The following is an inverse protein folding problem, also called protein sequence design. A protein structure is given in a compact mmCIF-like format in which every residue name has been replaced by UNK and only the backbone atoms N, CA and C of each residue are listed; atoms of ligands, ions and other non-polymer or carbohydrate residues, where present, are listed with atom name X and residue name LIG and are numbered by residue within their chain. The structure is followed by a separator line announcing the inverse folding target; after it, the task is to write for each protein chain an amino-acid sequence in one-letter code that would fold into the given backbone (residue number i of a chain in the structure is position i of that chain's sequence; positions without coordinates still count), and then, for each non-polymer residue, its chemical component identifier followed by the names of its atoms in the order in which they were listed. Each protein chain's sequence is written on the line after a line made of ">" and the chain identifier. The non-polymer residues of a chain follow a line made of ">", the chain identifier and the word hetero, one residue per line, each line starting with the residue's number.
data_IF_781771143486
#
_entry.id   IF_781771143486
#
_cell.length_a   1.000
_cell.length_b   1.000
_cell.length_c   1.000
_cell.angle_alpha   90.00
_cell.angle_beta   90.00
_cell.angle_gamma   90.00
#
_symmetry.space_group_name_H-M   'P 1'
#
loop_
_entity.id
_entity.type
_entity.pdbx_description
1 polymer ?
#
# COMPACT_ATOMS: atom_id res chain seq x y z
N UNK A 1 60.25 23.39 -46.54
CA UNK A 1 58.99 23.16 -45.77
C UNK A 1 59.16 23.83 -44.62
N UNK A 2 58.47 24.42 -43.71
CA UNK A 2 58.25 25.04 -42.89
C UNK A 2 58.65 26.18 -42.29
N UNK A 3 58.42 27.39 -42.43
CA UNK A 3 58.35 28.72 -41.76
C UNK A 3 56.69 28.75 -41.17
N UNK A 4 56.87 29.06 -39.95
CA UNK A 4 55.78 29.58 -39.25
C UNK A 4 54.91 30.83 -39.48
N UNK A 5 53.80 31.12 -38.83
CA UNK A 5 53.53 32.45 -38.83
C UNK A 5 52.12 32.38 -37.22
N UNK A 6 52.65 33.41 -36.59
CA UNK A 6 52.10 33.28 -34.75
C UNK A 6 50.94 34.72 -34.85
N UNK A 7 50.30 34.45 -34.73
CA UNK A 7 48.86 35.60 -33.99
C UNK A 7 48.44 34.62 -33.06
N UNK A 8 48.39 35.61 -31.58
CA UNK A 8 48.20 36.52 -30.84
C UNK A 8 46.68 35.94 -30.13
N UNK A 9 46.64 36.03 -29.28
CA UNK A 9 45.33 36.83 -28.37
C UNK A 9 46.00 37.20 -27.04
N UNK A 10 45.64 38.37 -26.56
CA UNK A 10 45.86 38.98 -25.26
C UNK A 10 44.97 38.77 -24.38
N UNK A 11 45.87 38.25 -22.63
CA UNK A 11 45.19 38.30 -21.32
C UNK A 11 44.54 39.99 -21.16
N UNK A 12 43.28 39.85 -20.58
CA UNK A 12 43.08 41.17 -19.54
C UNK A 12 42.60 40.48 -18.43
N UNK A 13 43.10 40.45 -17.48
CA UNK A 13 42.93 40.51 -15.79
C UNK A 13 42.19 41.65 -15.25
N UNK A 14 40.48 41.26 -14.70
CA UNK A 14 40.07 42.26 -14.22
C UNK A 14 39.81 41.28 -12.86
N UNK A 15 40.68 42.56 -11.71
CA UNK A 15 40.35 42.14 -10.37
C UNK A 15 38.89 42.84 -9.75
N UNK A 16 38.51 41.95 -8.88
CA UNK A 16 37.60 42.48 -8.20
C UNK A 16 37.52 41.46 -6.65
N UNK A 17 37.46 42.48 -5.55
CA UNK A 17 37.71 41.75 -4.18
C UNK A 17 36.25 40.83 -3.86
N UNK A 18 36.84 39.74 -3.51
CA UNK A 18 35.88 39.19 -2.76
C UNK A 18 35.75 39.57 -1.25
N UNK A 19 33.90 39.56 -1.20
CA UNK A 19 32.92 40.05 0.12
C UNK A 19 32.65 38.30 0.58
N UNK A 20 33.44 38.37 1.48
CA UNK A 20 32.13 36.95 2.12
C UNK A 20 30.85 37.00 2.09
N UNK A 21 30.60 35.62 1.60
CA UNK A 21 29.42 35.21 1.83
C UNK A 21 29.79 34.28 3.21
N UNK A 22 28.72 34.12 4.29
CA UNK A 22 28.73 33.23 5.40
C UNK A 22 28.08 31.81 4.52
N UNK A 23 29.06 31.11 5.15
CA UNK A 23 29.29 29.24 4.50
C UNK A 23 27.39 28.81 5.01
N UNK A 24 27.18 27.80 3.72
CA UNK A 24 25.83 27.13 4.17
C UNK A 24 25.66 25.76 5.07
N UNK A 25 26.51 25.77 5.72
CA UNK A 25 26.94 24.87 7.11
C UNK A 25 25.78 25.13 8.41
N UNK A 26 25.89 26.38 8.45
CA UNK A 26 25.37 26.98 9.80
C UNK A 26 23.65 26.52 10.30
N UNK A 27 23.19 26.24 9.53
CA UNK A 27 21.45 25.86 9.66
C UNK A 27 20.81 24.60 10.18
N UNK A 28 21.38 23.61 9.83
CA UNK A 28 21.19 22.27 9.85
C UNK A 28 22.16 21.75 11.18
N UNK A 29 22.72 22.24 11.86
CA UNK A 29 23.23 21.85 13.31
C UNK A 29 22.08 22.05 14.74
N UNK A 30 21.04 22.73 14.43
CA UNK A 30 20.45 23.56 16.01
C UNK A 30 19.21 22.82 15.77
N UNK A 31 18.28 22.28 15.09
CA UNK A 31 17.14 21.79 15.08
C UNK A 31 16.83 20.32 16.20
N UNK A 32 16.58 20.64 17.29
CA UNK A 32 16.03 19.39 17.55
C UNK A 32 15.64 18.60 17.20
N UNK A 33 15.51 17.12 17.43
CA UNK A 33 15.29 15.70 16.37
C UNK A 33 14.28 15.37 17.91
N UNK A 34 13.00 16.23 17.70
CA UNK A 34 12.07 15.80 18.82
C UNK A 34 11.30 14.36 17.99
N UNK A 35 11.90 13.37 18.10
CA UNK A 35 10.81 11.74 17.86
C UNK A 35 10.06 11.94 19.54
N UNK A 36 8.73 11.92 18.85
CA UNK A 36 7.83 11.83 20.57
C UNK A 36 8.20 10.23 20.70
N UNK A 37 8.53 9.76 21.87
CA UNK A 37 8.91 9.05 22.54
C UNK A 37 7.27 8.23 23.42
N UNK A 38 6.66 7.46 22.93
CA UNK A 38 5.56 7.30 23.48
C UNK A 38 5.74 5.55 24.21
N UNK A 39 5.70 5.65 25.36
CA UNK A 39 6.00 4.77 26.17
C UNK A 39 4.30 4.57 26.84
N UNK A 40 3.68 3.50 26.42
CA UNK A 40 2.74 3.26 27.75
C UNK A 40 2.89 3.32 28.92
N UNK A 41 2.58 3.94 30.00
CA UNK A 41 2.05 3.43 31.87
C UNK A 41 0.93 2.69 32.07
N UNK A 42 0.80 2.02 32.96
CA UNK A 42 0.28 0.62 33.21
C UNK A 42 -0.39 1.13 33.94
N UNK A 43 -1.98 1.96 33.83
CA UNK A 43 -3.24 2.25 34.84
C UNK A 43 -4.45 2.44 33.91
N UNK A 44 -4.86 2.09 32.76
CA UNK A 44 -5.79 2.73 32.13
C UNK A 44 -6.46 1.10 31.89
N UNK A 45 -6.60 0.53 32.45
CA UNK A 45 -7.43 -0.75 31.96
C UNK A 45 -9.01 -0.86 33.15
N UNK A 46 -9.43 0.81 33.84
CA UNK A 46 -10.42 -0.07 34.52
C UNK A 46 -11.40 0.99 34.18
N UNK A 47 -11.74 1.92 33.47
CA UNK A 47 -12.62 3.13 32.71
C UNK A 47 -13.49 2.64 31.87
N UNK A 48 -13.61 1.20 31.17
CA UNK A 48 -14.43 0.70 30.01
C UNK A 48 -15.59 0.51 30.12
N UNK A 49 -16.37 0.74 31.24
CA UNK A 49 -17.92 0.22 31.21
C UNK A 49 -18.97 1.21 31.68
N UNK A 50 -18.72 2.39 31.71
CA UNK A 50 -20.32 2.77 31.72
C UNK A 50 -20.65 4.65 31.32
N UNK A 51 -20.16 4.55 30.38
CA UNK A 51 -20.83 5.54 29.59
C UNK A 51 -21.83 5.35 27.95
N UNK A 52 -22.18 4.06 28.27
CA UNK A 52 -23.73 3.60 27.51
C UNK A 52 -24.66 4.13 27.79
N UNK A 53 -25.04 5.12 27.68
CA UNK A 53 -26.59 6.22 27.91
C UNK A 53 -26.59 7.81 28.03
N UNK A 54 -26.90 8.56 26.80
CA UNK A 54 -27.85 9.55 26.39
C UNK A 54 -27.37 9.79 25.02
N UNK A 55 -29.28 9.62 24.35
CA UNK A 55 -29.12 10.04 23.11
C UNK A 55 -28.87 11.87 22.85
N UNK A 56 -29.37 11.98 21.53
CA UNK A 56 -30.18 13.16 21.04
C UNK A 56 -29.74 13.40 19.88
N UNK A 57 -31.12 13.37 19.07
CA UNK A 57 -31.35 13.08 17.70
C UNK A 57 -30.58 14.39 16.93
N UNK A 58 -30.32 14.58 15.44
CA UNK A 58 -30.38 15.46 14.19
C UNK A 58 -30.56 14.16 12.96
N UNK A 59 -31.52 14.49 11.67
CA UNK A 59 -31.49 13.93 10.78
C UNK A 59 -30.61 14.06 10.01
N UNK A 60 -29.65 13.08 9.63
CA UNK A 60 -29.55 12.39 7.75
C UNK A 60 -29.61 11.04 7.57
N UNK A 61 -31.03 10.66 7.43
CA UNK A 61 -31.47 9.16 6.72
C UNK A 61 -30.43 8.79 5.82
N UNK A 62 -29.24 8.34 6.33
CA UNK A 62 -29.02 6.37 5.70
C UNK A 62 -28.96 5.72 7.10
N UNK A 63 -29.64 4.58 7.22
CA UNK A 63 -29.58 4.20 8.17
C UNK A 63 -28.76 3.50 8.54
N UNK A 64 -27.92 3.20 9.55
CA UNK A 64 -26.84 2.65 10.91
C UNK A 64 -26.90 1.21 10.11
N UNK A 65 -27.60 -0.02 9.57
CA UNK A 65 -28.06 -0.90 8.88
C UNK A 65 -27.18 -0.92 7.71
N UNK A 66 -26.59 -0.09 6.92
CA UNK A 66 -26.55 0.38 5.32
C UNK A 66 -24.96 0.36 6.06
N UNK A 67 -24.33 1.18 6.85
CA UNK A 67 -23.61 1.74 7.42
C UNK A 67 -22.31 0.38 7.58
N UNK A 68 -23.13 -0.53 8.35
CA UNK A 68 -22.32 -1.94 8.58
C UNK A 68 -22.80 -3.57 8.26
N UNK A 69 -23.40 -3.31 6.87
CA UNK A 69 -24.13 -4.62 5.93
C UNK A 69 -22.79 -5.24 5.70
N UNK A 70 -22.38 -6.48 5.99
CA UNK A 70 -21.67 -7.31 5.55
C UNK A 70 -21.44 -7.71 3.83
N UNK A 71 -22.40 -7.04 3.23
CA UNK A 71 -22.67 -7.55 1.71
C UNK A 71 -22.73 -6.45 0.93
N UNK A 72 -21.23 -6.34 -0.05
CA UNK A 72 -20.77 -5.85 -1.15
C UNK A 72 -22.20 -5.05 -1.84
N UNK A 73 -23.19 -5.96 -1.64
CA UNK A 73 -24.33 -5.95 -2.88
C UNK A 73 -25.08 -5.01 -2.33
N UNK A 74 -24.90 -4.30 -1.45
CA UNK A 74 -26.18 -3.51 -0.80
C UNK A 74 -25.82 -1.72 -0.70
N UNK A 75 -24.57 -1.51 -1.52
CA UNK A 75 -23.80 0.13 -1.35
C UNK A 75 -24.30 0.32 -2.37
N UNK A 76 -23.89 -0.18 -3.88
CA UNK A 76 -24.23 0.37 -5.34
C UNK A 76 -25.13 -0.50 -5.69
N UNK A 77 -25.98 0.16 -6.91
CA UNK A 77 -27.34 -0.32 -7.27
C UNK A 77 -26.56 -1.57 -8.27
N UNK A 78 -27.09 -3.01 -8.56
CA UNK A 78 -26.48 -4.06 -8.76
C UNK A 78 -26.42 -3.76 -10.61
N UNK A 79 -26.79 -2.86 -11.15
CA UNK A 79 -27.83 -2.44 -12.84
C UNK A 79 -25.60 -1.55 -12.80
N UNK A 80 -25.53 -0.56 -11.88
CA UNK A 80 -24.17 -0.06 -11.71
C UNK A 80 -23.18 -0.51 -11.74
N UNK A 81 -23.10 -1.92 -10.72
CA UNK A 81 -22.05 -2.46 -10.78
C UNK A 81 -21.51 -3.54 -11.83
N UNK A 82 -22.81 -3.78 -12.27
CA UNK A 82 -22.74 -5.01 -14.19
C UNK A 82 -21.85 -3.77 -15.06
N UNK A 83 -22.62 -2.70 -14.89
CA UNK A 83 -21.93 -1.68 -15.92
C UNK A 83 -20.08 -1.55 -15.66
N UNK A 84 -20.25 -1.00 -15.07
CA UNK A 84 -18.53 -0.96 -14.74
C UNK A 84 -18.04 -2.35 -14.63
N UNK A 85 -18.49 -3.47 -14.02
CA UNK A 85 -17.75 -4.82 -14.39
C UNK A 85 -17.32 -5.14 -15.74
N UNK A 86 -18.38 -4.73 -16.47
CA UNK A 86 -18.39 -4.89 -18.30
C UNK A 86 -17.17 -4.24 -18.82
N UNK A 87 -16.64 -2.70 -18.06
CA UNK A 87 -15.49 -2.37 -18.59
C UNK A 87 -14.25 -2.28 -18.38
N UNK A 88 -14.05 -3.40 -17.13
CA UNK A 88 -12.94 -4.30 -16.58
C UNK A 88 -12.30 -5.26 -17.57
N UNK A 89 -10.98 -5.47 -18.28
CA UNK A 89 -10.37 -6.37 -19.11
C UNK A 89 -10.44 -7.65 -18.83
N UNK A 90 -10.99 -8.26 -19.70
CA UNK A 90 -10.94 -9.68 -19.69
C UNK A 90 -9.99 -10.64 -19.18
N UNK A 91 -8.59 -10.50 -19.17
CA UNK A 91 -7.41 -11.18 -19.25
C UNK A 91 -6.55 -10.04 -18.20
N UNK A 92 -6.63 -10.60 -17.39
CA UNK A 92 -5.48 -10.88 -16.28
C UNK A 92 -4.37 -10.72 -16.66
N UNK A 93 -3.06 -9.47 -16.26
CA UNK A 93 -1.63 -9.36 -16.55
C UNK A 93 -1.28 -11.07 -15.89
N UNK A 94 -0.22 -11.25 -16.44
CA UNK A 94 1.01 -12.47 -16.09
C UNK A 94 1.35 -11.90 -15.02
N UNK A 95 1.04 -12.39 -14.07
CA UNK A 95 3.24 -12.03 -13.03
C UNK A 95 3.65 -13.29 -12.08
N UNK A 96 4.96 -13.04 -12.19
CA UNK A 96 5.42 -13.65 -11.38
C UNK A 96 6.24 -13.31 -9.72
N UNK A 97 6.62 -14.21 -9.32
CA UNK A 97 7.05 -13.81 -7.96
C UNK A 97 8.57 -14.12 -8.15
N UNK A 98 9.58 -13.45 -8.20
CA UNK A 98 10.88 -13.63 -8.66
C UNK A 98 11.81 -13.78 -7.45
N UNK A 99 11.38 -12.87 -6.21
CA UNK A 99 11.54 -12.94 -5.19
C UNK A 99 11.37 -13.12 -3.85
N UNK A 100 11.60 -13.66 -2.84
CA UNK A 100 10.69 -13.13 -1.51
C UNK A 100 11.61 -13.40 -0.31
N UNK A 101 11.86 -12.59 0.96
CA UNK A 101 12.69 -12.37 1.47
C UNK A 101 12.11 -12.26 3.16
N UNK A 102 12.60 -12.76 4.08
CA UNK A 102 12.06 -12.33 5.28
C UNK A 102 12.17 -11.11 5.98
N UNK A 103 11.92 -10.41 6.52
CA UNK A 103 11.70 -9.15 6.74
C UNK A 103 11.76 -8.97 8.85
N UNK A 104 12.95 -8.83 9.09
CA UNK A 104 12.98 -8.97 10.72
C UNK A 104 11.90 -7.94 11.26
N UNK A 105 11.20 -7.64 11.72
CA UNK A 105 10.24 -6.95 12.71
C UNK A 105 10.71 -6.97 14.31
N UNK A 106 10.82 -6.05 14.52
CA UNK A 106 11.34 -5.69 16.23
C UNK A 106 10.11 -6.43 17.76
N UNK A 107 8.83 -6.07 17.34
CA UNK A 107 7.59 -6.37 17.74
C UNK A 107 6.88 -6.92 16.51
N UNK A 108 5.78 -7.67 16.84
CA UNK A 108 4.94 -8.73 15.81
C UNK A 108 5.16 -10.15 14.89
N UNK A 109 4.24 -10.15 14.00
CA UNK A 109 4.75 -11.41 13.72
C UNK A 109 6.01 -11.33 12.36
N UNK A 110 6.44 -12.18 11.99
CA UNK A 110 6.97 -12.28 10.53
C UNK A 110 6.31 -11.32 9.48
N UNK A 111 7.29 -10.51 8.72
CA UNK A 111 6.80 -10.08 7.76
C UNK A 111 7.40 -11.01 6.13
N UNK A 112 6.96 -10.81 4.96
CA UNK A 112 7.33 -11.54 3.72
C UNK A 112 7.56 -10.86 2.77
N UNK A 113 8.36 -10.42 2.33
CA UNK A 113 8.40 -9.43 1.19
C UNK A 113 8.54 -10.28 -0.51
N UNK A 114 7.39 -10.43 -1.29
CA UNK A 114 7.42 -10.89 -2.34
C UNK A 114 7.46 -9.72 -3.79
N UNK A 115 8.48 -9.86 -4.37
CA UNK A 115 8.42 -9.29 -5.49
C UNK A 115 7.78 -9.95 -6.75
N UNK A 116 7.44 -8.87 -7.25
CA UNK A 116 6.40 -9.61 -8.85
C UNK A 116 7.08 -8.70 -9.61
N UNK A 117 7.63 -9.57 -11.20
CA UNK A 117 7.59 -9.18 -12.25
C UNK A 117 5.81 -9.22 -12.91
N UNK A 118 6.18 -9.02 -13.63
CA UNK A 118 4.70 -8.43 -14.60
C UNK A 118 4.68 -8.37 -16.46
N UNK A 119 4.17 -8.86 -16.79
CA UNK A 119 4.38 -8.26 -18.80
C UNK A 119 3.30 -7.21 -19.27
N UNK A 120 2.55 -5.96 -18.47
CA UNK A 120 2.40 -5.34 -18.83
C UNK A 120 3.13 -3.49 -19.04
N UNK A 121 4.11 -3.59 -17.60
CA UNK A 121 4.82 -2.83 -17.76
C UNK A 121 6.42 -3.73 -16.81
N UNK A 122 7.48 -2.36 -16.73
CA UNK A 122 8.54 -2.60 -16.33
C UNK A 122 8.69 -2.76 -14.80
N UNK A 123 7.63 -2.27 -14.18
CA UNK A 123 8.04 -2.00 -12.77
C UNK A 123 7.30 -3.77 -12.32
N UNK A 124 8.62 -3.35 -11.05
CA UNK A 124 8.34 -4.33 -10.03
C UNK A 124 7.11 -3.96 -8.91
N UNK A 125 6.11 -5.08 -8.76
CA UNK A 125 5.02 -4.90 -7.30
C UNK A 125 5.90 -5.66 -6.28
N UNK A 126 5.10 -4.96 -4.84
CA UNK A 126 4.90 -6.19 -4.46
C UNK A 126 4.15 -6.40 -3.02
N UNK A 127 4.11 -7.92 -2.43
CA UNK A 127 2.96 -7.95 -1.90
C UNK A 127 3.78 -8.51 -0.42
N UNK A 128 3.41 -7.51 0.38
CA UNK A 128 3.91 -8.02 2.47
C UNK A 128 2.75 -8.48 2.89
N UNK A 129 3.58 -9.75 3.15
CA UNK A 129 2.62 -11.07 3.37
C UNK A 129 3.22 -11.00 5.06
N UNK A 130 2.27 -10.91 6.08
CA UNK A 130 1.93 -11.44 7.45
C UNK A 130 1.62 -12.81 7.69
N UNK A 131 2.81 -13.47 8.04
CA UNK A 131 2.70 -14.93 8.31
C UNK A 131 3.66 -15.73 7.43
N UNK A 132 4.01 -17.19 7.09
CA UNK A 132 4.49 -17.84 6.66
C UNK A 132 3.72 -18.80 5.74
N UNK A 133 2.03 -18.78 6.31
CA UNK A 133 0.68 -19.66 5.70
C UNK A 133 0.44 -18.95 4.08
N UNK A 134 0.94 -17.65 4.08
CA UNK A 134 0.70 -17.49 2.22
C UNK A 134 1.76 -17.47 1.61
N UNK A 135 1.94 -18.30 0.70
CA UNK A 135 2.89 -18.49 -0.28
C UNK A 135 2.41 -18.12 -1.53
N UNK A 136 3.48 -17.49 -2.62
CA UNK A 136 2.93 -17.18 -4.08
C UNK A 136 3.42 -18.92 -5.38
N UNK A 137 2.10 -19.26 -5.67
CA UNK A 137 2.48 -20.34 -6.29
C UNK A 137 3.84 -20.27 -7.67
N UNK A 138 3.74 -19.24 -8.03
CA UNK A 138 4.93 -19.12 -9.70
C UNK A 138 5.93 -18.97 -8.27
N UNK A 139 6.23 -18.41 -7.29
CA UNK A 139 7.52 -18.76 -6.65
C UNK A 139 7.84 -20.39 -6.24
N UNK A 140 6.71 -20.66 -5.29
CA UNK A 140 6.93 -22.03 -5.15
C UNK A 140 7.26 -23.02 -6.06
N UNK A 141 6.73 -22.97 -7.30
CA UNK A 141 7.07 -24.04 -8.49
C UNK A 141 8.13 -24.45 -8.61
N UNK A 142 8.72 -25.93 -8.65
CA UNK A 142 9.64 -26.39 -8.80
C UNK A 142 10.31 -25.72 -10.32
N UNK A 143 11.25 -25.49 -10.84
CA UNK A 143 11.89 -25.71 -12.13
C UNK A 143 12.37 -26.51 -12.90
N UNK A 144 12.58 -26.93 -13.90
CA UNK A 144 13.39 -27.99 -14.44
C UNK A 144 14.94 -27.58 -14.39
N UNK A 145 15.72 -28.74 -13.66
CA UNK A 145 17.42 -28.16 -13.41
C UNK A 145 17.77 -27.28 -12.01
N UNK A 146 16.43 -26.81 -11.35
CA UNK A 146 16.79 -26.26 -10.31
C UNK A 146 17.45 -26.86 -9.00
N UNK A 147 18.71 -26.48 -8.21
CA UNK A 147 18.88 -26.57 -7.54
C UNK A 147 18.04 -26.46 -6.39
N UNK A 148 18.30 -26.91 -5.18
CA UNK A 148 18.03 -26.54 -3.44
C UNK A 148 18.47 -25.29 -2.85
N UNK A 149 19.65 -25.21 -3.89
CA UNK A 149 20.67 -23.75 -3.31
C UNK A 149 19.94 -22.52 -3.90
N UNK A 150 19.34 -23.15 -5.34
CA UNK A 150 18.75 -21.78 -6.20
C UNK A 150 16.98 -21.42 -5.38
N UNK A 151 16.64 -22.57 -4.91
CA UNK A 151 15.43 -22.60 -4.34
C UNK A 151 14.95 -21.65 -2.84
N UNK A 152 16.35 -21.61 -1.89
CA UNK A 152 16.69 -20.91 -1.21
C UNK A 152 17.32 -19.79 -1.59
N UNK A 153 17.90 -19.32 -2.73
CA UNK A 153 18.62 -17.82 -2.78
C UNK A 153 17.50 -17.14 -3.34
N UNK A 154 16.54 -17.49 -4.34
CA UNK A 154 14.67 -16.79 -4.36
C UNK A 154 14.30 -16.99 -3.22
N UNK A 155 14.09 -17.06 -2.29
CA UNK A 155 13.15 -17.42 -1.42
C UNK A 155 11.90 -18.74 -1.39
N UNK A 156 12.24 -19.51 -2.33
CA UNK A 156 11.19 -20.59 -2.46
C UNK A 156 11.83 -21.53 -1.23
N UNK A 157 11.68 -21.42 -0.11
CA UNK A 157 11.63 -22.68 1.49
C UNK A 157 10.82 -22.58 2.05
N UNK A 158 10.48 -23.52 2.92
CA UNK A 158 10.03 -22.99 4.21
C UNK A 158 10.11 -23.39 5.60
N UNK A 159 9.79 -22.69 6.37
CA UNK A 159 10.59 -22.22 7.62
C UNK A 159 11.32 -21.59 8.06
N UNK A 160 12.85 -21.44 9.06
CA UNK A 160 13.46 -20.19 8.87
C UNK A 160 14.83 -21.26 8.36
N UNK A 161 15.80 -19.50 7.34
CA UNK A 161 16.93 -20.43 6.97
C UNK A 161 17.89 -20.17 8.13
N UNK A 162 19.10 -20.92 8.06
CA UNK A 162 20.19 -20.92 8.88
C UNK A 162 21.52 -21.49 8.19
N UNK A 163 22.31 -21.27 9.21
CA UNK A 163 24.21 -21.31 8.13
C UNK A 163 23.75 -22.90 8.27
N UNK A 164 24.10 -23.46 6.93
CA UNK A 164 24.56 -25.02 6.85
C UNK A 164 23.46 -25.82 6.14
N UNK A 165 22.28 -24.56 6.04
CA UNK A 165 20.43 -25.70 6.03
C UNK A 165 21.47 -25.80 4.39
N UNK A 166 20.65 -26.80 3.73
CA UNK A 166 20.90 -27.83 2.40
C UNK A 166 19.33 -28.08 1.46
N UNK A 167 18.69 -28.23 2.79
CA UNK A 167 17.02 -28.36 2.20
C UNK A 167 16.14 -27.37 2.24
N UNK A 168 15.73 -26.44 1.11
CA UNK A 168 14.35 -25.70 0.68
C UNK A 168 13.05 -26.26 1.30
N UNK A 169 12.87 -27.80 0.48
CA UNK A 169 11.66 -28.13 1.06
C UNK A 169 11.10 -28.52 2.28
N UNK A 170 11.81 -28.09 3.50
CA UNK A 170 12.41 -29.37 4.39
C UNK A 170 12.79 -28.38 5.43
N UNK A 171 12.14 -28.23 6.72
CA UNK A 171 12.67 -27.23 7.75
C UNK A 171 12.97 -28.68 8.92
N UNK A 172 13.98 -29.08 9.47
CA UNK A 172 14.15 -29.70 10.35
C UNK A 172 14.07 -29.73 11.72
N UNK A 173 14.25 -28.05 12.04
CA UNK A 173 14.26 -28.05 13.41
C UNK A 173 12.65 -27.51 13.66
N UNK A 174 12.19 -27.19 12.55
CA UNK A 174 10.16 -27.24 12.50
C UNK A 174 9.82 -28.09 12.54
N UNK A 175 9.96 -29.16 11.73
CA UNK A 175 9.53 -30.13 11.57
C UNK A 175 8.32 -30.16 9.88
N UNK A 176 8.75 -28.99 9.57
CA UNK A 176 7.89 -28.45 8.22
C UNK A 176 8.53 -29.20 6.80
N UNK A 177 7.27 -29.93 6.41
CA UNK A 177 7.85 -30.36 4.84
C UNK A 177 6.63 -29.61 3.94
N UNK A 178 7.62 -29.24 3.11
CA UNK A 178 6.39 -28.47 1.83
C UNK A 178 5.98 -30.29 0.53
N UNK A 179 4.59 -30.00 0.65
CA UNK A 179 4.35 -31.02 -0.58
C UNK A 179 3.84 -30.14 -2.03
N UNK A 180 4.31 -31.20 -2.65
CA UNK A 180 4.33 -30.92 -4.38
C UNK A 180 3.26 -32.18 -5.26
N UNK A 181 2.93 -30.88 -6.29
CA UNK A 181 2.00 -32.27 -7.04
C UNK A 181 2.83 -32.44 -8.25
N UNK A 182 2.39 -33.86 -9.12
CA UNK A 182 3.03 -33.93 -10.47
C UNK A 182 3.57 -32.97 -10.89
N UNK A 183 3.09 -31.83 -11.34
CA UNK A 183 3.91 -30.90 -11.87
C UNK A 183 4.66 -29.95 -11.55
N UNK A 184 5.30 -30.17 -10.20
CA UNK A 184 6.02 -29.42 -9.08
C UNK A 184 5.43 -28.14 -8.48
N UNK A 185 3.72 -27.91 -8.44
CA UNK A 185 3.36 -26.93 -7.70
C UNK A 185 3.42 -27.25 -6.28
N UNK A 186 3.24 -26.30 -5.23
CA UNK A 186 2.82 -26.41 -3.76
C UNK A 186 1.71 -27.08 -3.77
N UNK A 187 1.52 -27.92 -2.76
CA UNK A 187 -0.09 -28.40 -1.93
C UNK A 187 -0.04 -27.86 -0.70
N UNK A 188 -1.28 -26.56 -0.90
CA UNK A 188 -1.34 -25.78 0.42
C UNK A 188 -1.97 -27.24 1.26
N UNK A 189 -1.74 -26.53 2.27
CA UNK A 189 -1.80 -27.35 3.44
C UNK A 189 -3.35 -27.13 4.02
N UNK A 190 -4.01 -27.73 3.63
CA UNK A 190 -5.86 -27.53 3.97
C UNK A 190 -6.26 -27.63 5.24
N UNK A 191 -5.46 -28.32 6.01
CA UNK A 191 -6.21 -28.37 7.59
C UNK A 191 -5.87 -27.34 8.11
N UNK A 192 -4.59 -26.23 7.82
CA UNK A 192 -4.24 -25.23 8.46
C UNK A 192 -5.68 -24.17 8.48
N UNK A 193 -5.09 -23.91 9.79
CA UNK A 193 -6.72 -23.03 10.72
C UNK A 193 -6.84 -21.83 9.84
N UNK A 194 -6.19 -21.36 9.50
CA UNK A 194 -5.45 -19.85 8.42
C UNK A 194 -6.36 -20.32 7.19
N UNK A 195 -5.94 -21.43 6.71
CA UNK A 195 -6.52 -21.26 5.31
C UNK A 195 -8.24 -21.55 5.30
N UNK A 196 -9.09 -21.50 6.55
CA UNK A 196 -10.35 -21.82 6.94
C UNK A 196 -11.11 -20.62 6.98
N UNK A 197 -9.91 -19.56 7.20
CA UNK A 197 -10.76 -17.94 7.40
C UNK A 197 -10.18 -17.09 6.18
N UNK A 198 -11.33 -16.15 5.85
CA UNK A 198 -10.78 -15.07 4.71
C UNK A 198 -9.85 -14.21 5.06
N UNK A 199 -8.67 -13.96 4.37
CA UNK A 199 -7.53 -13.26 4.76
C UNK A 199 -8.04 -12.26 4.76
N UNK A 200 -7.19 -11.03 5.47
CA UNK A 200 -7.23 -9.63 5.46
C UNK A 200 -6.46 -8.97 4.40
N UNK A 201 -7.13 -8.35 3.64
CA UNK A 201 -6.18 -7.81 2.19
C UNK A 201 -5.97 -6.39 1.95
N UNK A 202 -5.30 -5.59 1.83
CA UNK A 202 -4.98 -4.12 1.51
C UNK A 202 -4.82 -4.39 0.16
N UNK A 203 -5.16 -4.01 -0.79
CA UNK A 203 -4.70 -3.02 -1.79
C UNK A 203 -3.43 -1.51 -1.70
N UNK A 204 -2.81 -1.43 -1.98
CA UNK A 204 -2.29 -0.42 -1.54
C UNK A 204 -1.68 0.56 -3.32
N UNK A 205 -1.49 1.60 -3.42
CA UNK A 205 -1.32 2.02 -4.21
C UNK A 205 -0.04 2.86 -3.82
N UNK A 206 1.10 3.36 -4.25
CA UNK A 206 2.82 3.63 -3.65
C UNK A 206 2.35 5.11 -4.11
N UNK A 207 2.54 5.56 -2.60
CA UNK A 207 2.50 7.21 -2.43
C UNK A 207 3.83 7.70 -1.42
N UNK A 208 4.67 8.05 -2.39
CA UNK A 208 6.64 7.96 -1.50
C UNK A 208 6.07 9.41 -0.64
N UNK A 209 5.40 10.29 -1.22
CA UNK A 209 5.12 11.86 -0.20
C UNK A 209 4.54 11.76 1.02
N UNK A 210 3.52 10.68 0.90
CA UNK A 210 2.89 9.99 2.27
C UNK A 210 3.25 8.89 3.20
N UNK A 211 4.02 7.98 3.01
CA UNK A 211 4.68 7.03 2.97
C UNK A 211 5.86 7.30 3.43
N UNK A 212 6.74 8.01 3.27
CA UNK A 212 8.29 7.91 3.70
C UNK A 212 8.87 9.71 3.93
N UNK A 213 7.84 10.72 3.60
CA UNK A 213 8.06 12.00 3.51
C UNK A 213 6.95 12.22 4.80
N UNK A 214 6.29 12.08 5.27
CA UNK A 214 5.49 12.41 6.73
C UNK A 214 4.61 13.11 5.70
N UNK A 215 4.15 13.25 4.65
CA UNK A 215 3.47 14.43 4.37
C UNK A 215 1.54 14.43 4.37
N UNK A 216 1.48 15.68 5.19
CA UNK A 216 0.51 15.70 6.11
C UNK A 216 -0.78 16.66 4.75
N UNK A 217 -0.42 15.92 3.62
CA UNK A 217 -1.44 16.21 2.27
C UNK A 217 -2.23 15.42 1.63
N UNK A 218 -2.00 14.30 2.45
CA UNK A 218 -2.54 12.85 2.05
C UNK A 218 -2.82 11.91 3.40
N UNK A 219 -3.70 10.91 3.66
CA UNK A 219 -4.36 10.38 4.04
C UNK A 219 -3.23 8.68 4.06
N UNK A 220 -2.61 8.49 2.80
CA UNK A 220 -1.92 7.23 2.38
C UNK A 220 -0.83 6.91 3.38
N UNK A 221 -0.05 7.42 4.53
CA UNK A 221 0.62 7.32 5.15
C UNK A 221 0.23 6.23 6.45
N UNK A 222 -0.47 7.10 6.86
CA UNK A 222 -1.69 6.33 7.59
C UNK A 222 -2.51 5.26 7.59
N UNK A 223 -2.70 5.17 6.25
CA UNK A 223 -3.70 4.20 5.65
C UNK A 223 -2.71 2.92 5.71
N UNK A 224 -1.42 3.32 5.17
CA UNK A 224 -0.28 1.96 5.04
C UNK A 224 -0.27 1.36 6.70
N UNK A 225 0.21 2.49 7.59
CA UNK A 225 0.48 1.59 8.93
C UNK A 225 -0.21 1.36 9.17
N UNK A 226 -1.60 1.41 9.11
CA UNK A 226 -2.79 1.29 10.15
C UNK A 226 -3.08 -0.10 8.97
N UNK A 227 -2.83 -0.60 7.83
CA UNK A 227 -2.47 -1.91 7.10
C UNK A 227 -2.16 -2.82 7.80
N UNK A 228 -0.75 -2.36 7.93
CA UNK A 228 0.36 -3.25 8.90
C UNK A 228 -0.15 -3.04 10.20
N UNK A 229 -0.61 -2.20 11.12
CA UNK A 229 -1.08 -2.38 12.62
C UNK A 229 -1.73 -3.84 12.45
N UNK A 230 -2.87 -3.34 11.92
CA UNK A 230 -4.10 -4.38 11.75
C UNK A 230 -3.89 -5.94 11.70
N UNK A 231 -2.67 -5.84 10.46
CA UNK A 231 -2.49 -7.59 10.11
C UNK A 231 -1.17 -8.23 10.97
N UNK A 232 -0.68 -6.71 11.16
CA UNK A 232 0.31 -7.39 12.56
C UNK A 232 0.39 -8.01 13.92
N UNK A 233 -1.35 -7.53 14.12
CA UNK A 233 -1.87 -7.63 15.53
C UNK A 233 -2.70 -9.56 15.44
N UNK A 234 -2.81 -9.46 13.67
CA UNK A 234 -3.29 -10.87 13.77
C UNK A 234 -2.59 -11.65 13.23
N UNK A 235 -1.23 -11.60 13.17
CA UNK A 235 0.01 -12.12 12.53
C UNK A 235 -0.43 -13.44 11.04
N UNK A 236 -0.94 -12.64 9.95
CA UNK A 236 -2.02 -12.84 9.05
C UNK A 236 -2.52 -11.50 7.70
N UNK A 237 -2.41 -11.60 7.16
CA UNK A 237 -2.51 -10.96 6.12
C UNK A 237 -1.82 -10.16 5.39
N UNK A 238 -2.91 -9.88 3.69
CA UNK A 238 -1.75 -9.30 2.77
C UNK A 238 -1.77 -7.61 2.18
N UNK A 239 -0.46 -7.02 1.97
CA UNK A 239 -0.55 -5.93 1.60
C UNK A 239 0.14 -6.22 0.09
N UNK A 240 -1.06 -5.74 -0.91
CA UNK A 240 -0.06 -5.58 -2.32
C UNK A 240 -0.22 -4.23 -2.33
N UNK A 241 1.55 -4.33 -2.67
CA UNK A 241 1.73 -2.36 -2.78
C UNK A 241 1.68 -2.45 -4.28
N UNK A 242 1.32 -1.84 -4.99
CA UNK A 242 1.36 -1.62 -6.74
C UNK A 242 2.24 -0.20 -6.55
N UNK A 243 3.33 -0.24 -7.56
CA UNK A 243 3.82 1.14 -7.82
C UNK A 243 3.43 1.50 -8.69
N UNK A 244 2.04 2.81 -8.69
CA UNK A 244 1.34 3.33 -9.35
C UNK A 244 1.23 4.80 -8.91
N UNK A 245 2.66 5.43 -8.33
CA UNK A 245 2.11 6.62 -7.61
C UNK A 245 1.74 7.38 -8.75
N UNK A 246 1.26 8.84 -8.05
CA UNK A 246 0.42 9.81 -8.31
C UNK A 246 -0.83 9.38 -9.45
N UNK A 247 -1.80 8.55 -9.31
CA UNK A 247 -2.39 7.30 -9.53
C UNK A 247 -2.20 7.01 -10.98
N UNK A 248 -1.14 6.85 -11.37
CA UNK A 248 -0.33 6.25 -12.11
C UNK A 248 0.45 7.43 -13.29
N UNK A 249 0.16 8.33 -12.69
CA UNK A 249 0.95 9.70 -13.55
C UNK A 249 2.87 9.78 -13.04
N UNK A 250 3.06 9.35 -12.16
CA UNK A 250 4.15 9.27 -11.57
C UNK A 250 4.43 9.83 -10.33
N UNK A 251 5.43 10.26 -10.02
CA UNK A 251 6.25 11.27 -8.47
C UNK A 251 6.21 12.69 -9.26
N UNK A 252 6.85 12.97 -10.23
CA UNK A 252 7.54 13.62 -10.86
C UNK A 252 6.55 14.88 -11.51
N UNK A 253 5.20 14.26 -12.06
CA UNK A 253 3.97 14.86 -12.46
C UNK A 253 2.83 15.42 -11.33
N UNK A 254 2.74 14.74 -10.14
CA UNK A 254 2.31 14.80 -8.74
C UNK A 254 3.14 15.81 -8.30
N UNK A 255 4.22 16.59 -8.12
CA UNK A 255 4.79 17.38 -7.83
C UNK A 255 4.92 18.43 -8.31
N UNK A 256 4.67 18.68 -9.98
CA UNK A 256 3.72 19.77 -10.21
C UNK A 256 2.82 20.12 -9.99
N UNK A 257 1.93 19.03 -9.90
CA UNK A 257 0.41 19.16 -9.47
C UNK A 257 0.22 19.79 -8.10
N UNK A 258 0.74 19.27 -7.49
CA UNK A 258 0.95 20.14 -6.11
C UNK A 258 1.63 21.62 -6.08
N UNK A 259 2.69 22.14 -6.92
CA UNK A 259 2.95 23.35 -7.09
C UNK A 259 1.97 24.25 -7.73
N UNK A 260 1.03 23.57 -8.16
CA UNK A 260 0.16 24.35 -9.16
C UNK A 260 -1.19 23.98 -7.83
N UNK A 261 -1.13 23.16 -7.27
CA UNK A 261 -2.46 24.05 -5.99
C UNK A 261 -1.54 24.70 -5.06
N UNK A 262 -0.44 24.74 -4.71
CA UNK A 262 0.31 26.03 -3.83
C UNK A 262 -0.37 27.21 -4.61
N UNK A 263 -0.14 26.99 -5.90
CA UNK A 263 -0.38 28.74 -6.33
C UNK A 263 -2.06 28.94 -6.78
N UNK A 264 -2.85 28.03 -6.13
CA UNK A 264 -4.02 28.11 -6.15
C UNK A 264 -4.98 27.66 -6.93
N UNK A 265 -4.46 26.78 -7.52
CA UNK A 265 -5.61 25.63 -8.71
C UNK A 265 -6.12 24.30 -7.84
N UNK A 266 -7.50 24.69 -8.11
CA UNK A 266 -7.71 23.27 -7.36
C UNK A 266 -7.26 21.89 -7.93
N UNK A 267 -7.56 20.93 -7.54
CA UNK A 267 -6.98 19.19 -8.18
C UNK A 267 -7.73 18.73 -9.22
N UNK A 268 -8.22 19.35 -9.83
CA UNK A 268 -9.44 18.84 -11.07
C UNK A 268 -8.51 19.97 -11.93
N UNK A 269 -8.23 21.09 -12.02
CA UNK A 269 -7.57 22.18 -12.63
C UNK A 269 -6.25 21.83 -12.59
N UNK A 270 -5.72 21.66 -11.70
CA UNK A 270 -3.67 21.03 -11.44
C UNK A 270 -3.74 19.87 -12.31
N UNK A 271 -4.74 18.96 -12.91
CA UNK A 271 -4.60 17.71 -13.70
C UNK A 271 -5.06 17.88 -14.97
N UNK A 272 -6.01 18.72 -15.40
CA UNK A 272 -6.33 19.59 -16.62
C UNK A 272 -5.12 20.32 -17.32
N UNK A 273 -4.74 21.35 -16.30
CA UNK A 273 -3.35 21.99 -16.68
C UNK A 273 -2.41 20.89 -17.19
N UNK A 274 -2.15 19.83 -16.67
CA UNK A 274 -1.00 19.07 -16.89
C UNK A 274 -1.01 18.02 -18.02
N UNK A 275 -2.59 17.95 -18.18
CA UNK A 275 -3.35 17.09 -19.36
C UNK A 275 -3.35 15.40 -19.37
N UNK A 276 -3.41 15.17 -17.52
CA UNK A 276 -3.26 14.29 -16.92
C UNK A 276 -4.78 13.73 -17.05
N UNK A 277 -5.40 12.14 -16.94
CA UNK A 277 -6.60 11.43 -16.98
C UNK A 277 -7.00 11.78 -15.12
N UNK A 278 -8.22 11.72 -14.89
CA UNK A 278 -8.18 11.61 -13.42
C UNK A 278 -8.09 10.56 -12.50
N UNK A 279 -7.71 9.72 -13.33
CA UNK A 279 -7.08 8.10 -12.38
C UNK A 279 -6.93 7.22 -13.85
N UNK A 280 -5.87 6.84 -13.98
CA UNK A 280 -4.99 5.89 -15.27
C UNK A 280 -4.26 4.36 -14.40
N UNK A 281 -5.26 4.22 -12.84
CA UNK A 281 -4.83 3.29 -12.00
C UNK A 281 -5.60 1.76 -12.72
N UNK A 282 -4.79 0.29 -12.73
CA UNK A 282 -5.39 -0.70 -13.02
C UNK A 282 -5.09 -1.50 -11.48
N UNK A 283 -6.25 -2.47 -11.14
CA UNK A 283 -6.33 -3.38 -9.91
C UNK A 283 -6.06 -4.40 -10.74
N UNK A 284 -6.31 -4.78 -12.13
CA UNK A 284 -6.09 -5.88 -12.87
C UNK A 284 -4.47 -6.79 -12.37
N UNK A 285 -3.93 -5.97 -12.02
CA UNK A 285 -2.66 -6.43 -11.38
C UNK A 285 -2.42 -6.65 -9.88
N UNK A 286 -3.21 -6.40 -9.31
CA UNK A 286 -3.36 -6.78 -8.04
C UNK A 286 -4.44 -7.88 -7.67
N UNK A 287 -5.07 -7.86 -8.61
CA UNK A 287 -6.08 -9.35 -8.71
C UNK A 287 -5.16 -10.36 -9.19
N UNK A 288 -4.25 -10.12 -10.46
CA UNK A 288 -3.18 -11.64 -10.85
C UNK A 288 -2.33 -12.05 -9.28
N UNK A 289 -1.39 -10.93 -8.66
CA UNK A 289 -0.83 -11.27 -7.59
C UNK A 289 -2.22 -12.06 -6.19
N UNK A 290 -2.90 -11.60 -6.23
CA UNK A 290 -3.72 -12.31 -5.28
C UNK A 290 -3.67 -13.62 -5.23
N UNK A 291 -4.18 -14.09 -7.01
CA UNK A 291 -4.47 -15.33 -7.26
C UNK A 291 -3.16 -16.11 -7.25
N UNK A 292 -1.77 -15.54 -7.34
CA UNK A 292 -0.96 -16.57 -7.28
C UNK A 292 -0.37 -16.20 -6.08
N UNK A 293 -0.42 -15.86 -5.07
CA UNK A 293 -0.62 -16.10 -3.65
C UNK A 293 -1.83 -16.99 -3.02
N UNK A 294 -2.76 -17.99 -3.95
CA UNK A 294 -3.72 -18.33 -3.77
C UNK A 294 -4.70 -17.32 -2.54
N UNK A 295 -4.67 -16.24 -2.61
CA UNK A 295 -6.03 -15.98 -1.79
C UNK A 295 -7.25 -15.31 -3.31
N UNK A 296 -7.96 -16.46 -2.90
CA UNK A 296 -9.32 -16.39 -3.80
C UNK A 296 -10.44 -15.12 -2.90
N UNK A 297 -10.29 -15.69 -1.57
CA UNK A 297 -11.73 -14.94 -0.92
C UNK A 297 -11.02 -14.40 0.60
N UNK A 298 -11.46 -13.09 -0.06
CA UNK A 298 -10.66 -11.93 0.69
C UNK A 298 -11.72 -10.89 2.01
N UNK A 299 -11.14 -10.59 2.85
CA UNK A 299 -11.65 -9.75 3.47
C UNK A 299 -10.92 -8.09 3.01
N UNK A 300 -11.47 -7.36 2.51
CA UNK A 300 -10.70 -6.41 1.58
C UNK A 300 -10.30 -4.66 2.95
N UNK A 301 -9.65 -3.88 3.26
CA UNK A 301 -9.61 -3.16 3.77
C UNK A 301 -9.49 -1.74 2.19
N UNK A 302 -10.83 -1.21 2.19
CA UNK A 302 -11.08 -0.09 1.63
C UNK A 302 -12.38 0.76 1.98
N UNK A 303 -12.46 1.92 1.81
CA UNK A 303 -13.25 2.92 1.63
C UNK A 303 -13.81 3.31 0.25
N UNK A 304 -13.05 2.86 -0.55
CA UNK A 304 -13.55 3.17 -1.94
C UNK A 304 -14.54 1.32 -2.42
N UNK A 305 -15.43 2.01 -2.73
CA UNK A 305 -16.44 0.35 -3.24
C UNK A 305 -15.99 0.37 -5.29
N UNK A 306 -15.62 1.21 -5.54
CA UNK A 306 -15.09 0.53 -7.07
C UNK A 306 -14.42 0.07 -7.24
N UNK A 307 -13.11 0.30 -6.25
CA UNK A 307 -12.00 -0.35 -5.76
C UNK A 307 -12.17 -1.86 -5.59
N UNK A 308 -13.32 -2.53 -4.95
CA UNK A 308 -14.03 -3.74 -4.61
C UNK A 308 -13.79 -4.22 -5.80
N UNK A 309 -15.10 -3.79 -6.75
CA UNK A 309 -15.19 -3.95 -7.85
C UNK A 309 -14.21 -4.47 -9.06
N UNK A 310 -13.10 -3.34 -9.06
CA UNK A 310 -12.11 -3.72 -9.85
C UNK A 310 -11.20 -4.95 -9.24
N UNK A 311 -11.11 -5.13 -7.99
CA UNK A 311 -10.17 -6.15 -7.88
C UNK A 311 -10.90 -7.31 -7.87
N UNK A 312 -12.33 -7.81 -7.42
CA UNK A 312 -13.07 -8.47 -8.20
C UNK A 312 -12.83 -9.17 -9.72
N UNK A 313 -12.66 -8.05 -10.55
CA UNK A 313 -12.58 -8.29 -11.67
C UNK A 313 -13.66 -8.68 -12.48
N UNK A 314 -13.65 -8.83 -13.96
CA UNK A 314 -14.97 -8.95 -14.67
C UNK A 314 -15.31 -10.70 -14.65
N UNK A 315 -14.38 -11.41 -14.38
CA UNK A 315 -15.15 -12.49 -14.09
C UNK A 315 -14.96 -13.30 -12.56
N UNK A 316 -14.74 -12.07 -11.50
CA UNK A 316 -14.73 -12.72 -9.93
C UNK A 316 -13.80 -13.64 -9.45
N UNK A 317 -12.44 -13.70 -10.12
CA UNK A 317 -11.77 -14.69 -10.16
C UNK A 317 -11.08 -14.60 -8.26
N UNK A 318 -10.89 -13.37 -7.60
CA UNK A 318 -11.08 -13.04 -6.28
C UNK A 318 -12.84 -12.70 -5.84
N UNK A 319 -12.94 -13.06 -4.69
CA UNK A 319 -14.40 -12.69 -4.35
C UNK A 319 -14.06 -11.83 -3.06
N UNK A 320 -14.66 -10.77 -2.96
CA UNK A 320 -14.66 -9.87 -1.19
C UNK A 320 -15.62 -10.12 -0.28
N UNK A 321 -15.17 -10.81 0.38
CA UNK A 321 -16.55 -11.69 1.11
C UNK A 321 -17.07 -10.72 2.08
N UNK A 322 -15.95 -9.34 2.28
CA UNK A 322 -15.95 -8.59 3.70
C UNK A 322 -15.25 -7.36 3.04
N UNK A 323 -15.95 -6.46 2.96
CA UNK A 323 -15.58 -4.85 3.20
C UNK A 323 -15.03 -4.64 4.25
N UNK A 324 -13.38 -4.44 4.65
CA UNK A 324 -13.51 -3.62 5.76
C UNK A 324 -13.11 -2.32 5.98
N UNK A 325 -13.50 -1.01 6.61
CA UNK A 325 -13.94 -0.05 6.93
C UNK A 325 -12.38 0.75 7.21
N UNK A 326 -11.79 1.68 6.59
CA UNK A 326 -10.92 2.75 6.83
C UNK A 326 -10.35 3.58 7.44
N UNK A 327 -11.10 3.67 8.97
CA UNK A 327 -11.53 5.07 9.08
C UNK A 327 -10.42 6.08 9.49
N UNK A 328 -9.92 7.44 8.94
CA UNK A 328 -8.77 7.96 9.44
C UNK A 328 -8.68 8.06 10.99
N UNK A 329 -7.29 7.93 11.65
CA UNK A 329 -7.44 8.27 12.88
C UNK A 329 -8.04 9.48 13.64
N UNK A 330 -7.71 10.12 12.79
CA UNK A 330 -7.94 11.75 13.49
C UNK A 330 -9.62 11.93 13.60
N UNK A 331 -10.67 11.39 13.19
CA UNK A 331 -11.73 11.04 13.13
C UNK A 331 -12.22 9.61 14.61
N UNK A 332 -11.46 8.95 14.83
CA UNK A 332 -12.06 7.78 15.90
C UNK A 332 -11.49 8.46 17.18
N UNK A 333 -12.04 9.96 17.56
CA UNK A 333 -11.83 10.59 18.90
C UNK A 333 -10.47 9.98 19.63
N UNK A 334 -9.60 9.49 19.36
CA UNK A 334 -8.26 9.26 19.43
C UNK A 334 -7.41 10.28 20.30
N UNK A 335 -7.17 11.13 19.49
CA UNK A 335 -6.40 12.17 19.91
C UNK A 335 -4.73 11.96 18.89
N UNK A 336 -4.81 10.56 18.10
CA UNK A 336 -3.51 10.30 17.56
C UNK A 336 -4.27 10.64 16.25
N UNK A 337 -3.46 10.84 14.79
CA UNK A 337 -3.64 11.17 13.67
C UNK A 337 -3.09 12.48 12.68
N UNK A 338 -2.85 12.60 11.90
CA UNK A 338 -2.45 13.69 11.31
C UNK A 338 -3.93 15.04 11.13
N UNK A 339 -4.11 15.77 11.84
CA UNK A 339 -4.79 16.95 11.44
C UNK A 339 -4.12 18.07 10.69
N UNK A 340 -4.29 17.99 9.52
CA UNK A 340 -4.02 19.52 8.76
C UNK A 340 -5.54 20.25 8.07
N UNK A 341 -5.60 21.22 7.55
CA UNK A 341 -6.63 21.46 6.56
C UNK A 341 -6.69 20.83 5.44
N UNK A 342 -5.37 20.48 4.81
CA UNK A 342 -4.72 20.25 3.92
C UNK A 342 -5.66 18.67 3.60
N UNK A 343 -5.58 18.05 4.91
CA UNK A 343 -6.02 16.29 4.93
C UNK A 343 -7.38 16.28 5.19
N UNK A 344 -8.26 17.52 5.64
CA UNK A 344 -9.50 17.62 5.60
C UNK A 344 -10.19 17.80 4.55
N UNK A 345 -9.76 18.63 3.60
CA UNK A 345 -9.96 19.11 2.24
C UNK A 345 -9.99 17.88 1.55
N UNK A 346 -8.70 17.13 1.56
CA UNK A 346 -8.29 16.04 0.98
C UNK A 346 -9.76 14.70 0.65
N UNK A 347 -9.86 14.62 2.00
CA UNK A 347 -10.90 13.55 2.68
C UNK A 347 -12.28 14.42 2.04
N UNK A 348 -12.77 15.17 2.36
CA UNK A 348 -14.13 15.71 1.92
C UNK A 348 -14.02 15.47 0.72
N UNK A 349 -12.71 15.81 -0.95
CA UNK A 349 -12.85 15.81 -1.78
C UNK A 349 -13.16 14.10 -2.36
N UNK A 350 -12.84 12.96 -1.52
CA UNK A 350 -12.92 11.51 -1.58
C UNK A 350 -14.22 11.26 -1.26
N UNK A 351 -15.01 12.21 -0.25
CA UNK A 351 -16.11 11.52 -0.11
C UNK A 351 -17.07 12.36 -0.71
N UNK A 352 -17.10 13.46 -0.78
CA UNK A 352 -18.05 14.27 -1.72
C UNK A 352 -18.18 14.09 -3.43
N UNK A 353 -17.08 13.76 -3.70
CA UNK A 353 -16.73 13.91 -4.90
C UNK A 353 -16.02 12.90 -5.72
N UNK A 354 -15.57 11.28 -5.12
CA UNK A 354 -14.94 10.40 -5.60
C UNK A 354 -15.86 9.64 -4.61
N UNK A 355 -16.86 9.53 -3.81
CA UNK A 355 -18.12 8.38 -3.59
C UNK A 355 -17.78 7.70 -2.84
N UNK A 356 -16.29 8.07 -1.64
CA UNK A 356 -15.68 6.86 -0.75
C UNK A 356 -16.78 6.97 0.72
N UNK A 357 -17.39 5.82 1.03
CA UNK A 357 -17.66 5.15 1.92
C UNK A 357 -17.53 6.14 3.32
N UNK A 358 -16.97 6.95 3.96
CA UNK A 358 -16.88 7.29 4.99
C UNK A 358 -17.77 8.26 5.30
N UNK A 359 -18.11 8.70 6.53
CA UNK A 359 -18.73 9.34 7.42
C UNK A 359 -18.34 10.48 7.67
N UNK A 360 -18.22 11.41 7.33
CA UNK A 360 -17.79 12.83 7.66
C UNK A 360 -17.97 13.32 9.06
N UNK A 361 -16.83 14.01 10.09
CA UNK A 361 -17.62 14.07 11.70
C UNK A 361 -18.26 15.14 11.28
N UNK A 362 -19.36 15.64 11.67
CA UNK A 362 -20.15 16.75 11.94
C UNK A 362 -19.10 17.95 12.28
N UNK A 363 -18.87 19.24 11.29
CA UNK A 363 -18.58 20.53 11.60
C UNK A 363 -18.45 21.10 12.73
N UNK A 364 -17.20 20.94 13.98
CA UNK A 364 -16.32 21.72 14.93
C UNK A 364 -16.89 23.07 14.32
N UNK A 365 -18.07 23.51 14.63
CA UNK A 365 -18.05 25.38 14.44
C UNK A 365 -17.32 25.87 15.27
N UNK A 366 -16.51 26.46 14.54
CA UNK A 366 -15.43 27.31 15.31
C UNK A 366 -15.99 28.39 15.81
#
# INVERSE_FOLDING_TARGET
>A
MSTLNTEKNQEMEIDHPISSMPSTDDIFEHMPIISPKITPTESEEEEEEDLFKAGADVRYHRTKKQMLSHNVEKLIPDVEVEAKRNLLPDILPRVQCIARARIPTTKGPEIFLHLYANNVDKKEHLAIVFGEDIRSRSLFRRKPGETQGDRMTRGAYVGRLYPGRRLADKDEKLGIEARFDARGDIIPDVDSACAKQPTLVRIHSECYTGETAWSARCDCGEQFDEAGRLMGKNGHGCIVYLRQEGRGIGLGEKLKAYNLQDLGSDTVQANLLLRHPADKRSYSMATAILLDLGLTQIRLLTNNPDKIIAVEGKKQLVKVVERVPMIPLAWQKKGKGIESKEIEGYLRTKVERMGHLLSCPPEKRI
#
